data_IF_650314533515
#
_entry.id   IF_650314533515
#
_cell.length_a   1.000
_cell.length_b   1.000
_cell.length_c   1.000
_cell.angle_alpha   90.00
_cell.angle_beta   90.00
_cell.angle_gamma   90.00
#
_symmetry.space_group_name_H-M   'P 1'
#
loop_
_entity.id
_entity.type
_entity.pdbx_description
1 polymer ?
#
# COMPACT_ATOMS: atom_id res chain seq x y z
N UNK A 1 -7.16 -23.23 0.83
CA UNK A 1 -6.51 -21.72 0.07
C UNK A 1 -7.82 -20.59 -0.36
N UNK A 2 -8.13 -20.98 -1.26
CA UNK A 2 -9.21 -20.28 -2.11
C UNK A 2 -10.08 -19.68 -0.83
N UNK A 3 -10.89 -20.50 -0.18
CA UNK A 3 -11.92 -20.92 0.55
C UNK A 3 -12.05 -19.43 1.61
N UNK A 4 -10.54 -19.45 2.46
CA UNK A 4 -10.32 -18.63 3.46
C UNK A 4 -9.81 -17.08 2.79
N UNK A 5 -9.17 -17.24 1.44
CA UNK A 5 -9.05 -15.83 1.21
C UNK A 5 -10.44 -15.14 0.45
N UNK A 6 -11.30 -15.80 0.10
CA UNK A 6 -12.33 -15.47 -0.18
C UNK A 6 -13.87 -14.88 1.16
N UNK A 7 -13.37 -15.45 2.20
CA UNK A 7 -13.88 -15.29 3.50
C UNK A 7 -13.46 -13.76 3.83
N UNK A 8 -12.07 -13.49 4.06
CA UNK A 8 -11.48 -12.64 4.19
C UNK A 8 -11.66 -11.27 3.74
N UNK A 9 -11.80 -11.43 2.16
CA UNK A 9 -12.11 -10.38 1.01
C UNK A 9 -13.77 -10.22 1.26
N UNK A 10 -14.27 -10.84 1.67
CA UNK A 10 -16.07 -10.61 2.22
C UNK A 10 -16.54 -10.08 3.24
N UNK A 11 -15.45 -9.97 4.23
CA UNK A 11 -15.23 -9.08 5.73
C UNK A 11 -14.54 -7.76 5.43
N UNK A 12 -13.48 -7.65 4.80
CA UNK A 12 -12.74 -6.79 4.55
C UNK A 12 -14.10 -5.29 3.52
N UNK A 13 -14.52 -6.16 2.69
CA UNK A 13 -15.69 -5.27 1.93
C UNK A 13 -16.62 -5.09 2.98
N UNK A 14 -17.14 -5.94 4.08
CA UNK A 14 -18.32 -5.38 4.72
C UNK A 14 -17.72 -4.36 5.91
N UNK A 15 -16.49 -4.62 6.24
CA UNK A 15 -15.73 -3.56 7.02
C UNK A 15 -15.78 -2.45 6.20
N UNK A 16 -15.61 -2.25 5.05
CA UNK A 16 -15.14 -0.88 4.57
C UNK A 16 -16.49 -0.48 4.07
N UNK A 17 -17.70 -1.22 3.82
CA UNK A 17 -18.92 -0.53 3.69
C UNK A 17 -19.70 0.02 5.17
N UNK A 18 -19.40 -0.92 6.12
CA UNK A 18 -19.85 -0.57 7.46
C UNK A 18 -18.91 1.30 8.05
N UNK A 19 -18.13 1.19 7.58
CA UNK A 19 -17.25 2.71 8.27
C UNK A 19 -17.15 3.99 6.94
N UNK A 20 -17.77 3.57 5.33
CA UNK A 20 -18.20 4.20 4.54
C UNK A 20 -19.64 3.31 3.79
N UNK A 21 -20.71 3.85 4.36
CA UNK A 21 -22.11 3.22 3.66
C UNK A 21 -21.86 3.88 2.16
N UNK A 22 -21.91 5.51 2.04
CA UNK A 22 -21.98 6.03 1.18
C UNK A 22 -20.63 6.42 0.68
N UNK A 23 -20.07 6.14 -0.33
CA UNK A 23 -18.94 6.05 -1.13
C UNK A 23 -18.67 7.84 -1.24
N UNK A 24 -19.36 8.49 -1.10
CA UNK A 24 -18.74 10.13 -1.18
C UNK A 24 -18.62 10.48 0.21
N UNK A 25 -18.93 10.34 1.52
CA UNK A 25 -18.10 10.07 2.63
C UNK A 25 -16.43 9.92 2.40
N UNK A 26 -15.90 8.36 1.73
CA UNK A 26 -14.72 8.31 1.26
C UNK A 26 -14.19 9.32 0.74
N UNK A 27 -14.47 9.64 -0.79
CA UNK A 27 -14.03 10.96 -1.49
C UNK A 27 -13.87 12.27 -0.50
N UNK A 28 -14.16 12.39 0.17
CA UNK A 28 -14.39 13.74 1.05
C UNK A 28 -13.17 13.50 1.97
N UNK A 29 -12.73 12.25 2.85
CA UNK A 29 -11.75 11.52 3.61
C UNK A 29 -10.75 11.60 2.99
N UNK A 30 -10.66 11.08 1.79
CA UNK A 30 -9.24 10.78 0.71
C UNK A 30 -9.37 11.92 -0.08
N UNK A 31 -10.24 12.84 0.18
CA UNK A 31 -9.70 14.50 -1.00
C UNK A 31 -8.50 14.71 -1.05
N UNK A 32 -7.87 15.30 -1.86
CA UNK A 32 -6.67 15.55 -2.72
C UNK A 32 -5.75 16.51 -1.27
N UNK A 33 -6.37 16.78 -0.03
CA UNK A 33 -5.95 17.49 1.10
C UNK A 33 -5.05 16.23 2.02
N UNK A 34 -5.91 14.79 1.76
CA UNK A 34 -4.76 13.61 2.20
C UNK A 34 -3.20 13.92 1.95
N UNK A 35 -2.93 14.32 0.29
CA UNK A 35 -1.69 14.83 0.02
C UNK A 35 -0.64 14.90 0.92
N UNK A 36 -1.03 16.34 1.63
CA UNK A 36 -0.18 16.75 2.77
C UNK A 36 -0.21 15.87 4.11
N UNK A 37 -1.19 15.68 4.30
CA UNK A 37 -1.04 14.73 5.27
C UNK A 37 -0.43 13.60 5.70
N UNK A 38 0.29 12.83 4.23
CA UNK A 38 0.83 12.03 3.92
C UNK A 38 2.20 12.03 3.92
N UNK A 39 2.14 13.40 3.59
CA UNK A 39 3.66 13.08 3.61
C UNK A 39 4.31 14.16 4.90
N UNK A 40 3.30 15.07 5.14
CA UNK A 40 3.65 15.11 7.26
C UNK A 40 4.40 13.68 8.15
N UNK A 41 3.69 13.21 7.76
CA UNK A 41 3.83 11.43 8.40
C UNK A 41 5.09 10.79 8.46
N UNK A 42 5.88 11.22 7.19
CA UNK A 42 7.01 10.88 6.81
C UNK A 42 6.74 8.79 6.73
N UNK A 43 5.96 8.59 6.87
CA UNK A 43 6.25 7.04 6.39
C UNK A 43 6.74 6.61 5.09
N UNK A 44 7.39 5.51 5.35
CA UNK A 44 8.31 4.69 4.49
C UNK A 44 7.02 4.25 3.36
N UNK A 45 7.56 4.12 2.18
CA UNK A 45 6.66 3.29 1.20
C UNK A 45 6.10 1.48 1.49
N UNK A 46 7.14 0.82 2.04
CA UNK A 46 6.57 -0.28 2.99
C UNK A 46 5.24 0.10 3.94
N UNK A 47 5.46 1.19 4.96
CA UNK A 47 5.08 1.09 5.77
C UNK A 47 3.58 2.08 5.77
N UNK A 48 3.53 2.43 4.33
CA UNK A 48 1.91 2.82 3.60
C UNK A 48 1.10 1.61 2.86
N UNK A 49 2.16 0.62 2.14
CA UNK A 49 1.38 -0.56 1.31
C UNK A 49 1.23 -1.85 2.55
N UNK A 50 1.65 -1.86 3.83
CA UNK A 50 1.37 -2.71 4.45
C UNK A 50 0.38 -2.24 5.20
N UNK A 51 -0.17 -0.97 5.28
CA UNK A 51 -0.70 -0.65 6.70
C UNK A 51 -2.42 -1.19 5.65
N UNK A 52 -3.28 -2.29 6.42
CA UNK A 52 -4.58 -2.64 5.95
C UNK A 52 -5.70 -1.79 6.43
N UNK A 53 -5.38 -1.25 6.99
CA UNK A 53 -6.52 -0.51 7.42
C UNK A 53 -6.72 0.56 6.21
N UNK A 54 -6.16 1.23 5.57
CA UNK A 54 -5.86 1.87 4.18
C UNK A 54 -6.84 1.14 3.18
N UNK A 55 -7.80 1.44 2.86
CA UNK A 55 -8.49 0.47 1.14
C UNK A 55 -7.82 0.19 0.11
N UNK A 56 -7.39 -0.71 -0.38
CA UNK A 56 -6.75 -0.68 -1.94
C UNK A 56 -7.82 -0.30 -2.67
N UNK A 57 -7.37 0.29 -4.04
CA UNK A 57 -8.58 0.44 -5.20
C UNK A 57 -9.64 -0.87 -5.91
N UNK A 58 -8.70 -2.21 -5.60
CA UNK A 58 -9.59 -3.25 -5.88
C UNK A 58 -10.60 -3.65 -4.85
N UNK A 59 -10.40 -3.31 -3.54
CA UNK A 59 -11.44 -3.33 -2.52
C UNK A 59 -11.99 -2.24 -2.42
N UNK A 60 -12.07 -1.15 -2.98
CA UNK A 60 -13.39 -0.36 -3.90
C UNK A 60 -14.07 -0.95 -4.41
N UNK A 61 -13.28 -1.43 -6.08
CA UNK A 61 -13.99 -1.86 -6.74
C UNK A 61 -15.08 -3.08 -6.87
N UNK A 62 -14.26 -4.00 -5.43
CA UNK A 62 -15.38 -5.02 -5.04
C UNK A 62 -16.19 -4.63 -3.96
N UNK A 63 -16.21 -3.12 -3.67
CA UNK A 63 -17.39 -3.40 -2.45
C UNK A 63 -18.34 -2.06 -3.07
N UNK A 64 -17.71 -1.27 -3.91
CA UNK A 64 -19.11 0.19 -4.92
C UNK A 64 -18.85 -0.13 -5.76
N UNK A 65 -18.23 -0.76 -6.74
CA UNK A 65 -18.15 -0.91 -8.33
C UNK A 65 -16.92 -0.29 -8.90
N UNK A 66 -16.58 -0.10 -9.85
CA UNK A 66 -15.42 0.23 -10.80
C UNK A 66 -15.59 1.69 -10.55
N UNK A 67 -16.57 2.55 -10.64
CA UNK A 67 -16.90 3.83 -10.84
C UNK A 67 -16.24 4.78 -10.05
N UNK A 68 -16.72 4.01 -8.83
CA UNK A 68 -16.24 4.64 -7.42
C UNK A 68 -15.10 4.87 -7.30
N UNK A 69 -13.19 3.90 -7.95
CA UNK A 69 -12.12 3.86 -7.51
C UNK A 69 -11.81 5.16 -8.78
N UNK A 70 -12.39 4.76 -10.02
CA UNK A 70 -11.96 5.54 -11.56
C UNK A 70 -12.59 7.11 -10.87
N UNK A 71 -13.71 7.47 -10.42
CA UNK A 71 -13.81 9.13 -9.60
C UNK A 71 -12.58 9.69 -9.27
N UNK A 72 -12.79 8.68 -7.89
CA UNK A 72 -11.10 9.18 -7.10
C UNK A 72 -10.36 9.30 -7.57
N UNK A 73 -9.86 8.30 -8.52
CA UNK A 73 -8.08 8.11 -9.54
C UNK A 73 -8.39 9.78 -10.23
N UNK A 74 -9.50 10.10 -10.84
CA UNK A 74 -9.35 11.20 -11.84
C UNK A 74 -9.79 12.67 -10.85
N UNK A 75 -10.02 12.62 -9.34
CA UNK A 75 -9.92 13.82 -8.67
C UNK A 75 -8.06 13.93 -8.30
N UNK A 76 -7.76 12.38 -7.71
CA UNK A 76 -6.12 12.37 -7.38
C UNK A 76 -5.32 12.84 -8.58
N UNK A 77 -5.27 12.24 -9.76
CA UNK A 77 -4.62 12.75 -10.84
C UNK A 77 -5.18 14.50 -11.53
N UNK A 78 -6.18 14.46 -11.63
CA UNK A 78 -6.85 15.77 -11.91
C UNK A 78 -6.16 17.18 -10.99
N UNK A 79 -5.75 16.43 -9.84
CA UNK A 79 -4.90 17.90 -9.00
C UNK A 79 -3.62 17.93 -9.53
N UNK A 80 -3.37 17.13 -10.24
CA UNK A 80 -1.93 17.59 -10.90
C UNK A 80 -2.04 18.82 -12.23
N UNK A 81 -3.13 18.64 -12.75
CA UNK A 81 -3.23 19.07 -13.66
C UNK A 81 -3.55 20.86 -13.37
N UNK A 82 -4.83 21.06 -11.90
CA UNK A 82 -4.66 21.87 -11.52
C UNK A 82 -3.47 22.60 -10.88
N UNK A 83 -2.34 21.41 -10.49
CA UNK A 83 -0.97 22.19 -9.85
C UNK A 83 -0.20 22.63 -10.93
N UNK A 84 -0.62 22.50 -12.19
CA UNK A 84 0.59 23.22 -13.22
C UNK A 84 0.23 24.24 -13.45
N UNK A 85 1.19 25.14 -13.56
CA UNK A 85 1.32 26.47 -14.45
C UNK A 85 0.81 26.70 -15.49
N UNK A 86 1.14 25.84 -16.53
CA UNK A 86 1.43 26.08 -18.03
C UNK A 86 0.43 25.19 -19.04
N UNK A 87 -0.70 25.64 -19.73
CA UNK A 87 -1.34 25.73 -21.28
C UNK A 87 -2.93 24.39 -20.82
N UNK A 88 -3.25 24.04 -21.39
CA UNK A 88 -4.30 23.22 -21.51
C UNK A 88 -3.35 21.57 -21.09
N UNK A 89 -3.44 21.10 -20.25
CA UNK A 89 -3.24 19.87 -19.82
C UNK A 89 -4.00 18.80 -20.05
N UNK A 90 -3.90 17.84 -18.90
CA UNK A 90 -4.95 16.38 -19.75
C UNK A 90 -6.43 16.57 -19.72
N UNK A 91 -6.42 16.41 -20.92
CA UNK A 91 -8.05 16.17 -21.46
C UNK A 91 -8.80 15.20 -20.40
N UNK A 92 -10.32 15.31 -20.62
CA UNK A 92 -11.18 14.78 -19.48
C UNK A 92 -10.61 12.90 -20.53
N UNK A 93 -10.90 12.64 -21.43
CA UNK A 93 -10.92 11.56 -21.71
C UNK A 93 -9.31 11.16 -21.78
N UNK A 94 -8.29 11.74 -21.95
CA UNK A 94 -7.13 11.21 -21.51
C UNK A 94 -6.73 10.99 -20.30
N UNK A 95 -8.07 11.46 -18.92
CA UNK A 95 -7.61 11.31 -17.54
C UNK A 95 -8.60 10.26 -17.42
N UNK A 96 -9.43 10.02 -18.31
CA UNK A 96 -10.37 8.67 -17.87
C UNK A 96 -9.46 7.09 -18.47
N UNK A 97 -8.73 7.46 -19.71
CA UNK A 97 -8.57 6.68 -20.32
C UNK A 97 -6.78 6.04 -19.07
N UNK A 98 -6.53 7.18 -18.98
CA UNK A 98 -5.41 7.33 -18.01
C UNK A 98 -5.35 6.35 -16.51
N UNK A 99 -7.05 6.77 -15.91
CA UNK A 99 -7.74 6.64 -14.72
C UNK A 99 -8.21 4.59 -15.21
N UNK A 100 -8.38 4.62 -15.58
CA UNK A 100 -8.95 2.93 -16.31
C UNK A 100 -7.35 2.42 -16.35
N UNK A 101 -6.39 3.10 -17.12
CA UNK A 101 -5.15 1.86 -16.78
C UNK A 101 -4.58 1.83 -15.43
N UNK A 102 -4.82 2.80 -14.95
CA UNK A 102 -4.16 2.56 -13.99
C UNK A 102 -4.66 1.62 -12.43
N UNK A 103 -6.02 2.05 -13.14
CA UNK A 103 -6.86 0.59 -11.63
C UNK A 103 -6.76 -0.64 -12.19
N UNK A 104 -6.86 -0.99 -13.28
CA UNK A 104 -6.58 -2.06 -13.86
C UNK A 104 -5.15 -2.49 -13.58
N UNK A 105 -4.48 -2.17 -13.69
CA UNK A 105 -2.80 -2.67 -13.19
C UNK A 105 -2.22 -2.35 -12.40
N UNK A 106 -2.57 -1.40 -11.36
CA UNK A 106 -2.67 -1.18 -10.12
C UNK A 106 -3.65 -1.17 -9.08
N UNK A 107 -4.58 -1.98 -9.33
CA UNK A 107 -5.18 -2.41 -7.94
C UNK A 107 -5.16 -2.85 -6.70
N UNK A 108 -3.94 -3.09 -6.40
CA UNK A 108 -3.50 -3.66 -5.30
C UNK A 108 -2.72 -2.49 -4.42
N UNK A 109 -2.50 -1.19 -5.13
CA UNK A 109 -2.34 -0.04 -4.51
C UNK A 109 -3.66 0.63 -3.21
N UNK A 110 -3.25 1.40 -2.25
CA UNK A 110 -4.12 1.76 -1.21
C UNK A 110 -4.25 2.68 -1.62
N UNK A 111 -5.16 3.42 -1.03
CA UNK A 111 -5.67 5.26 -1.39
C UNK A 111 -4.31 5.87 -0.55
N UNK A 112 -3.30 5.82 0.23
CA UNK A 112 -2.61 6.47 1.20
C UNK A 112 -1.24 6.34 0.02
N UNK A 113 -0.73 5.38 -0.48
CA UNK A 113 0.24 5.09 -1.48
C UNK A 113 -0.22 6.10 -2.81
N UNK A 114 -1.41 5.97 -3.33
CA UNK A 114 -1.90 6.54 -4.76
C UNK A 114 -1.67 8.56 -3.85
N UNK A 115 -1.92 8.50 -2.51
CA UNK A 115 -1.67 10.08 -2.36
C UNK A 115 -0.01 10.29 -2.00
N UNK A 116 -0.06 9.67 -1.69
CA UNK A 116 1.78 9.35 -1.37
C UNK A 116 2.62 9.85 -2.92
N UNK A 117 1.77 8.82 -3.58
CA UNK A 117 2.63 9.38 -5.20
C UNK A 117 1.82 10.77 -5.80
N UNK A 118 1.30 11.33 -5.50
CA UNK A 118 0.65 12.76 -6.19
C UNK A 118 1.40 13.48 -5.68
N UNK A 119 1.80 13.52 -4.22
CA UNK A 119 2.38 14.53 -3.18
C UNK A 119 3.72 14.93 -3.57
N UNK A 120 4.91 13.25 -3.70
CA UNK A 120 5.78 13.23 -4.50
C UNK A 120 5.82 13.57 -5.46
N UNK A 121 5.06 13.40 -6.92
CA UNK A 121 4.82 14.13 -8.31
C UNK A 121 4.90 15.49 -7.92
N UNK A 122 4.08 16.48 -7.41
CA UNK A 122 3.71 17.79 -6.91
C UNK A 122 5.09 18.25 -6.61
N UNK A 123 6.05 17.22 -5.70
CA UNK A 123 7.37 18.06 -5.17
C UNK A 123 8.58 17.91 -5.76
N UNK A 124 8.24 17.05 -7.23
CA UNK A 124 9.48 16.83 -8.31
C UNK A 124 10.39 15.82 -8.37
N UNK A 125 9.59 14.64 -7.33
CA UNK A 125 10.67 13.56 -7.13
C UNK A 125 10.95 13.08 -8.70
N UNK A 126 10.12 13.18 -9.65
CA UNK A 126 10.06 12.51 -11.40
C UNK A 126 10.24 12.75 -12.02
N UNK A 127 11.19 14.43 -11.62
CA UNK A 127 11.45 14.80 -12.54
C UNK A 127 11.21 16.59 -12.72
N UNK A 128 12.04 17.32 -13.38
CA UNK A 128 11.40 18.70 -14.08
C UNK A 128 10.72 18.57 -15.11
N UNK A 129 9.47 19.16 -15.08
CA UNK A 129 8.40 20.08 -15.82
C UNK A 129 8.68 20.81 -17.06
N UNK A 130 9.30 20.68 -17.47
CA UNK A 130 9.52 21.89 -18.61
C UNK A 130 8.17 21.71 -19.64
N UNK A 131 6.81 22.12 -19.68
CA UNK A 131 6.35 21.76 -20.23
C UNK A 131 4.76 21.20 -20.07
N UNK A 132 4.06 21.01 -20.90
CA UNK A 132 2.73 20.17 -20.14
C UNK A 132 2.55 18.80 -19.74
N UNK A 133 1.93 18.54 -19.02
CA UNK A 133 2.29 17.23 -18.05
C UNK A 133 0.92 16.57 -19.01
N UNK A 134 1.69 15.71 -19.71
CA UNK A 134 1.00 14.56 -20.72
C UNK A 134 0.56 13.26 -19.60
N UNK A 135 -0.09 12.59 -20.34
CA UNK A 135 -0.62 10.82 -19.49
C UNK A 135 0.51 9.98 -19.17
N UNK A 136 1.32 9.74 -20.41
CA UNK A 136 2.44 8.97 -20.16
C UNK A 136 3.53 9.35 -19.74
N UNK A 137 3.79 10.69 -18.90
CA UNK A 137 5.01 11.19 -18.04
C UNK A 137 4.07 10.64 -17.15
N UNK A 138 2.77 10.99 -16.16
CA UNK A 138 2.23 10.60 -15.29
C UNK A 138 2.79 8.57 -15.40
N UNK A 139 1.82 8.26 -16.49
CA UNK A 139 2.26 6.55 -15.77
C UNK A 139 4.40 6.31 -15.98
N UNK A 140 5.24 7.13 -16.43
CA UNK A 140 6.50 6.67 -16.29
C UNK A 140 6.83 7.13 -14.93
N UNK A 141 6.43 8.57 -14.24
CA UNK A 141 6.42 8.75 -12.98
C UNK A 141 5.74 7.09 -11.87
N UNK A 142 4.68 6.83 -12.21
CA UNK A 142 4.35 5.82 -11.51
C UNK A 142 4.59 4.71 -11.62
N UNK A 143 5.86 4.37 -12.72
CA UNK A 143 6.77 2.97 -12.88
C UNK A 143 7.47 3.46 -12.42
N UNK A 144 8.27 4.62 -11.85
CA UNK A 144 9.48 5.04 -11.10
C UNK A 144 8.89 5.06 -9.39
N UNK A 145 7.73 5.57 -9.12
CA UNK A 145 7.26 5.40 -7.28
C UNK A 145 6.98 3.62 -7.10
N UNK A 146 6.83 3.01 -7.75
CA UNK A 146 6.77 1.29 -7.54
C UNK A 146 7.89 0.87 -7.74
N UNK A 147 9.28 1.44 -8.66
CA UNK A 147 10.04 0.89 -7.97
C UNK A 147 10.84 0.77 -6.67
N UNK A 148 10.18 2.53 -6.38
CA UNK A 148 10.73 2.70 -5.07
C UNK A 148 10.59 1.91 -4.01
N UNK A 149 9.10 1.71 -4.26
CA UNK A 149 7.90 0.83 -3.31
C UNK A 149 8.81 -0.67 -3.32
N UNK A 150 9.06 -1.08 -4.34
CA UNK A 150 9.15 -2.44 -4.03
C UNK A 150 10.36 -2.37 -3.82
N UNK A 151 11.92 -2.06 -3.75
CA UNK A 151 13.06 -1.63 -2.79
C UNK A 151 12.97 -1.34 -1.36
N UNK A 152 12.11 -1.16 -1.32
CA UNK A 152 12.05 -0.16 0.61
C UNK A 152 10.96 -1.48 0.92
N UNK A 153 9.69 -2.34 0.23
CA UNK A 153 9.06 -3.42 0.53
C UNK A 153 9.83 -4.63 1.06
N UNK A 154 11.26 -4.54 -0.06
CA UNK A 154 11.97 -6.06 -0.14
C UNK A 154 13.25 -5.63 1.18
N UNK A 155 13.17 -4.04 1.26
CA UNK A 155 14.18 -4.04 2.91
C UNK A 155 13.75 -4.14 4.12
N UNK A 156 12.50 -3.36 3.68
CA UNK A 156 11.62 -3.76 5.43
C UNK A 156 11.21 -5.14 5.23
N UNK A 157 10.99 -6.44 4.70
CA UNK A 157 10.49 -7.78 4.89
C UNK A 157 12.09 -8.81 5.17
N UNK A 158 13.46 -7.79 4.56
CA UNK A 158 14.43 -8.52 5.14
C UNK A 158 14.91 -8.09 6.66
N UNK A 159 14.45 -6.82 7.10
CA UNK A 159 14.65 -6.40 8.23
C UNK A 159 13.50 -7.27 9.17
N UNK A 160 12.57 -7.53 8.97
CA UNK A 160 11.61 -8.42 9.74
C UNK A 160 11.91 -9.25 9.75
N UNK A 161 12.80 -10.40 8.91
CA UNK A 161 13.16 -11.43 9.08
C UNK A 161 14.22 -11.48 9.70
N UNK A 162 15.48 -10.81 10.23
CA UNK A 162 16.48 -10.39 10.54
C UNK A 162 15.62 -10.49 12.53
N UNK A 163 14.96 -9.81 12.26
CA UNK A 163 14.73 -9.19 14.00
C UNK A 163 13.91 -10.65 14.24
N UNK A 164 12.85 -11.65 13.52
CA UNK A 164 12.46 -12.58 13.80
C UNK A 164 13.35 -13.77 13.94
N UNK A 165 14.32 -13.75 13.35
CA UNK A 165 15.63 -14.91 13.59
C UNK A 165 16.59 -14.81 14.68
N UNK A 166 16.80 -13.35 15.22
CA UNK A 166 17.16 -12.82 16.26
C UNK A 166 16.49 -13.04 17.52
N UNK A 167 15.08 -12.64 17.71
CA UNK A 167 14.30 -13.19 18.49
C UNK A 167 14.35 -14.76 18.62
N UNK A 168 13.75 -15.42 17.67
CA UNK A 168 13.91 -17.19 18.14
C UNK A 168 15.16 -17.34 18.52
N UNK A 169 16.68 -16.74 17.79
CA UNK A 169 17.77 -17.28 18.69
C UNK A 169 17.69 -17.37 20.21
N UNK A 170 17.40 -16.00 20.47
CA UNK A 170 17.06 -15.67 21.58
C UNK A 170 16.52 -16.73 22.58
N UNK A 171 15.05 -17.37 22.18
CA UNK A 171 14.25 -18.05 22.50
C UNK A 171 15.05 -19.52 22.57
N UNK A 172 15.10 -19.86 21.42
CA UNK A 172 16.16 -21.09 21.43
C UNK A 172 17.15 -21.00 22.65
N UNK A 173 18.34 -19.95 22.56
CA UNK A 173 19.21 -20.02 23.89
C UNK A 173 18.36 -20.41 25.34
N UNK A 174 17.61 -19.51 25.34
CA UNK A 174 16.79 -19.79 26.70
C UNK A 174 16.13 -21.48 27.03
N UNK A 175 15.91 -21.91 26.06
CA UNK A 175 14.73 -23.36 25.92
C UNK A 175 16.40 -24.25 25.93
N UNK A 176 17.38 -24.09 25.25
CA UNK A 176 18.50 -25.22 24.42
C UNK A 176 18.49 -25.66 26.46
N UNK A 177 18.86 -27.22 26.45
CA UNK A 177 19.96 -27.63 27.46
C UNK A 177 20.96 -28.39 26.57
N UNK A 178 21.98 -28.60 27.45
CA UNK A 178 23.27 -28.96 26.97
C UNK A 178 22.88 -30.96 26.60
N UNK A 179 23.32 -31.53 25.36
CA UNK A 179 23.11 -33.07 25.59
C UNK A 179 23.42 -33.92 26.75
N UNK A 180 24.31 -33.42 27.87
CA UNK A 180 24.45 -34.17 29.09
C UNK A 180 23.18 -34.06 29.79
N UNK A 181 23.00 -32.70 29.79
CA UNK A 181 21.63 -32.36 30.99
C UNK A 181 20.34 -33.07 30.01
N UNK A 182 20.25 -33.16 28.71
CA UNK A 182 19.13 -34.00 28.28
C UNK A 182 19.39 -35.70 28.99
N UNK A 183 20.71 -36.16 28.59
CA UNK A 183 20.63 -37.16 29.13
C UNK A 183 20.49 -37.71 30.37
N UNK A 184 20.80 -36.82 31.46
CA UNK A 184 21.14 -36.77 33.24
C UNK A 184 18.93 -36.76 32.97
N UNK A 185 17.91 -35.94 32.51
CA UNK A 185 16.64 -35.83 32.34
C UNK A 185 16.17 -36.99 32.20
N UNK A 186 16.87 -37.88 31.21
CA UNK A 186 16.38 -39.27 30.48
C UNK A 186 16.42 -39.91 31.24
N UNK A 187 17.55 -40.57 31.96
CA UNK A 187 17.61 -41.49 33.23
C UNK A 187 17.26 -41.42 34.30
N UNK A 188 16.93 -39.87 35.18
CA UNK A 188 16.12 -39.92 35.97
C UNK A 188 14.38 -40.60 36.06
N UNK A 189 14.38 -40.07 34.56
CA UNK A 189 12.99 -40.23 34.26
C UNK A 189 12.45 -41.89 34.06
N UNK A 190 13.64 -42.77 33.76
CA UNK A 190 13.75 -44.16 33.81
C UNK A 190 13.69 -45.22 35.68
N UNK A 191 14.71 -44.35 36.24
CA UNK A 191 14.81 -44.63 37.25
C UNK A 191 13.67 -44.32 38.48
N UNK A 192 12.99 -43.31 38.13
CA UNK A 192 11.55 -43.10 38.60
C UNK A 192 10.36 -43.54 38.66
N UNK A 193 10.83 -44.65 37.98
CA UNK A 193 9.24 -46.27 38.00
C UNK A 193 10.00 -47.71 38.69
#
# INVERSE_FOLDING_TARGET
MQQRRDVERNLKQRELFSCYPDPALLLVDYSPAIQSKIVKTGLSFAALAKNEAIPTLGLLSGTYGEETPLEWLKIQIGSLNDYAEQGRGITENQLTELTSLVLNEYYYLNLAEVANFIARFKLGYYGEFYGIIGPMKIASAIREYLRERRIDIERYEREQERIQNEKNREEWAKTSITHEEYLRRKELRKNGR
#
